data_IF_004695256896
#
_entry.id   IF_004695256896
#
_cell.length_a   1.000
_cell.length_b   1.000
_cell.length_c   1.000
_cell.angle_alpha   90.00
_cell.angle_beta   90.00
_cell.angle_gamma   90.00
#
_symmetry.space_group_name_H-M   'P 1'
#
loop_
_entity.id
_entity.type
_entity.pdbx_description
1 polymer ?
#
# COMPACT_ATOMS: atom_id res chain seq x y z
N UNK A 1 8.77 15.75 -3.68
CA UNK A 1 8.79 15.84 -1.95
C UNK A 1 9.25 17.10 -1.65
N UNK A 2 10.57 18.33 -2.15
CA UNK A 2 11.09 19.35 -1.50
C UNK A 2 9.68 20.15 -1.35
N UNK A 3 8.93 20.32 -2.16
CA UNK A 3 7.49 21.50 -1.91
C UNK A 3 7.22 21.13 -0.87
N UNK A 4 6.89 20.45 0.32
CA UNK A 4 6.57 19.65 1.23
C UNK A 4 7.44 19.67 2.71
N UNK A 5 8.41 19.84 2.52
CA UNK A 5 9.54 20.16 3.67
C UNK A 5 8.83 20.86 4.97
N UNK A 6 8.88 21.23 5.85
CA UNK A 6 8.29 21.23 7.14
C UNK A 6 7.72 20.33 8.07
N UNK A 7 7.61 20.23 9.18
CA UNK A 7 6.86 19.73 10.47
C UNK A 7 5.44 19.75 10.41
N UNK A 8 4.82 18.91 10.87
CA UNK A 8 3.60 18.73 10.79
C UNK A 8 2.75 18.07 12.01
N UNK A 9 1.75 17.99 12.20
CA UNK A 9 1.27 17.68 13.39
C UNK A 9 -0.47 17.50 13.75
N UNK A 10 -0.87 16.60 14.01
CA UNK A 10 -2.24 16.26 14.03
C UNK A 10 -2.84 15.45 15.62
N UNK A 11 -3.76 16.15 15.90
CA UNK A 11 -4.56 15.41 17.04
C UNK A 11 -5.66 14.55 16.96
N UNK A 12 -5.27 13.27 16.62
CA UNK A 12 -6.04 11.99 16.49
C UNK A 12 -7.11 10.83 17.49
N UNK A 13 -7.54 10.54 16.84
CA UNK A 13 -8.48 9.74 18.11
C UNK A 13 -8.16 8.10 17.38
N UNK A 14 -7.58 6.81 18.17
CA UNK A 14 -7.86 5.31 18.12
C UNK A 14 -9.61 5.50 18.59
N UNK A 15 -10.48 5.32 17.25
CA UNK A 15 -11.80 5.72 17.83
C UNK A 15 -12.16 3.91 18.62
N UNK A 16 -11.80 2.98 18.69
CA UNK A 16 -11.90 1.54 18.73
C UNK A 16 -11.57 1.36 20.12
N UNK A 17 -10.68 2.34 20.63
CA UNK A 17 -9.78 2.23 22.37
C UNK A 17 -10.08 3.27 22.98
N UNK A 18 -11.14 4.36 22.29
CA UNK A 18 -10.93 5.89 22.80
C UNK A 18 -9.34 6.38 23.65
N UNK A 19 -8.92 6.16 22.53
CA UNK A 19 -7.23 6.72 23.01
C UNK A 19 -7.17 7.97 21.55
N UNK A 20 -6.55 8.86 22.62
CA UNK A 20 -5.99 10.07 21.89
C UNK A 20 -4.72 9.87 21.43
N UNK A 21 -4.07 10.32 20.07
CA UNK A 21 -2.69 10.25 19.71
C UNK A 21 -2.01 11.48 19.18
N UNK A 22 -0.93 11.79 18.97
CA UNK A 22 -0.48 12.76 18.06
C UNK A 22 0.28 12.69 17.50
N UNK A 23 -0.24 12.40 15.76
CA UNK A 23 0.74 12.35 14.65
C UNK A 23 1.38 13.24 14.56
N UNK A 24 2.81 12.80 13.69
CA UNK A 24 4.14 13.67 13.75
C UNK A 24 4.94 12.94 12.25
N UNK A 25 4.83 14.15 11.78
CA UNK A 25 5.45 13.86 10.57
C UNK A 25 6.92 15.03 10.37
N UNK A 26 8.00 14.82 10.08
CA UNK A 26 9.08 15.98 9.88
C UNK A 26 9.71 15.47 8.17
N UNK A 27 9.46 16.30 7.00
CA UNK A 27 10.20 16.49 5.87
C UNK A 27 11.34 17.36 5.83
N UNK A 28 12.11 16.60 5.47
CA UNK A 28 13.52 17.85 5.19
C UNK A 28 14.17 17.05 3.64
N UNK A 29 15.19 18.31 3.37
CA UNK A 29 14.95 17.79 1.51
C UNK A 29 16.70 18.90 1.64
N UNK A 30 17.19 17.78 1.28
CA UNK A 30 18.42 18.31 -0.02
C UNK A 30 18.48 18.43 -1.29
N UNK A 31 19.61 18.51 -1.97
CA UNK A 31 19.39 18.10 -3.52
C UNK A 31 19.39 17.10 -4.23
N UNK A 32 19.88 16.21 -3.13
CA UNK A 32 18.97 14.78 -4.13
C UNK A 32 18.18 14.03 -3.51
N UNK A 33 17.33 14.51 -2.52
CA UNK A 33 16.29 13.42 -2.26
C UNK A 33 15.53 14.86 -1.05
N UNK A 34 14.75 14.01 -0.53
CA UNK A 34 14.22 14.35 0.84
C UNK A 34 13.90 12.78 1.59
N UNK A 35 13.99 13.28 3.16
CA UNK A 35 13.70 12.02 4.41
C UNK A 35 12.41 12.82 4.82
N UNK A 36 11.55 11.62 4.63
CA UNK A 36 9.85 11.21 5.32
C UNK A 36 10.14 10.83 6.76
N UNK A 37 10.21 11.34 7.98
CA UNK A 37 10.30 11.06 9.30
C UNK A 37 9.27 11.12 9.93
N UNK A 38 8.66 9.86 10.62
CA UNK A 38 7.09 9.88 11.26
C UNK A 38 7.21 8.77 12.35
N UNK A 39 5.43 9.02 13.11
CA UNK A 39 5.62 8.28 14.17
C UNK A 39 5.09 7.33 14.08
N UNK A 40 4.07 6.94 12.80
CA UNK A 40 3.23 5.87 12.49
C UNK A 40 2.00 5.81 12.78
N UNK A 41 2.03 7.36 12.74
CA UNK A 41 0.40 7.79 13.36
C UNK A 41 -0.48 8.65 12.56
N UNK A 42 -1.44 8.15 11.84
CA UNK A 42 -2.15 8.98 10.47
C UNK A 42 -2.33 10.17 11.44
N UNK A 43 -2.89 11.42 10.04
CA UNK A 43 -4.00 12.61 10.12
C UNK A 43 -4.84 12.68 10.11
N UNK A 44 -5.43 11.30 10.69
CA UNK A 44 -7.08 10.85 10.55
C UNK A 44 -7.26 10.13 11.66
N UNK A 45 -8.88 10.13 12.32
CA UNK A 45 -9.31 9.51 13.00
C UNK A 45 -8.85 8.21 12.92
N UNK A 46 -8.95 6.68 13.29
CA UNK A 46 -8.37 5.62 12.94
C UNK A 46 -9.24 4.53 13.49
N UNK A 47 -8.89 2.79 13.85
CA UNK A 47 -9.69 1.92 14.14
C UNK A 47 -11.35 1.96 14.29
N UNK A 48 -12.06 2.79 13.39
CA UNK A 48 -13.79 2.60 13.41
C UNK A 48 -14.07 1.45 12.85
N UNK A 49 -13.27 0.24 12.80
CA UNK A 49 -13.95 -0.89 11.73
C UNK A 49 -14.17 -1.78 13.13
N UNK A 50 -14.10 -1.43 14.31
CA UNK A 50 -13.19 -2.16 15.88
C UNK A 50 -11.53 -2.12 16.28
N UNK A 51 -11.81 -2.98 17.19
CA UNK A 51 -10.53 -3.02 17.81
C UNK A 51 -9.41 -3.82 16.54
N UNK A 52 -8.37 -3.70 16.50
CA UNK A 52 -7.21 -3.96 16.12
C UNK A 52 -6.66 -5.27 17.15
N UNK A 53 -6.41 -6.20 15.83
CA UNK A 53 -5.46 -7.46 16.96
C UNK A 53 -4.33 -6.90 17.98
N UNK A 54 -3.76 -6.11 17.32
CA UNK A 54 -2.40 -4.97 18.12
C UNK A 54 -2.98 -3.42 18.36
N UNK A 55 -2.29 -3.27 19.45
CA UNK A 55 -3.16 -1.47 20.05
C UNK A 55 -2.09 -0.87 19.48
N UNK A 56 -2.44 0.53 18.93
CA UNK A 56 -1.37 0.86 17.64
C UNK A 56 -0.51 1.76 19.24
N UNK A 57 1.00 1.34 18.66
CA UNK A 57 2.01 2.34 19.10
C UNK A 57 2.19 3.88 18.08
N UNK A 58 3.13 4.50 19.10
CA UNK A 58 3.77 5.19 17.95
C UNK A 58 4.89 4.48 17.59
N UNK A 59 5.59 4.27 16.19
CA UNK A 59 6.49 3.81 15.82
C UNK A 59 7.42 4.53 14.82
N UNK A 60 8.31 5.18 15.32
CA UNK A 60 9.30 6.02 14.53
C UNK A 60 9.76 5.47 13.40
N UNK A 61 9.56 6.15 12.37
CA UNK A 61 10.47 5.35 10.70
C UNK A 61 10.96 6.56 10.06
N UNK A 62 12.07 6.43 9.15
CA UNK A 62 12.31 7.36 8.68
C UNK A 62 12.46 6.49 6.74
N UNK A 63 12.20 7.59 6.17
CA UNK A 63 12.53 7.08 4.48
C UNK A 63 13.31 8.17 3.95
N UNK A 64 14.04 7.64 2.64
CA UNK A 64 14.89 8.47 2.25
C UNK A 64 13.96 8.53 0.35
N UNK A 65 13.73 9.35 0.08
CA UNK A 65 12.60 9.41 -1.05
C UNK A 65 13.83 10.65 -2.44
N UNK A 66 13.92 9.95 -3.66
CA UNK A 66 14.84 10.46 -4.47
C UNK A 66 14.19 11.44 -5.39
N UNK A 67 14.62 12.71 -5.53
CA UNK A 67 13.64 14.03 -6.26
C UNK A 67 14.06 14.01 -7.58
N UNK A 68 14.71 12.62 -8.31
CA UNK A 68 14.71 12.19 -9.93
C UNK A 68 14.74 10.70 -9.92
N UNK A 69 13.86 10.47 -9.91
CA UNK A 69 13.23 9.06 -9.81
C UNK A 69 13.24 8.81 -11.20
N UNK A 70 13.58 7.48 -11.53
CA UNK A 70 14.34 7.59 -13.19
C UNK A 70 13.73 5.65 -13.39
N UNK A 71 13.28 5.40 -14.32
CA UNK A 71 13.40 3.74 -14.77
C UNK A 71 14.23 2.79 -14.78
N UNK A 72 13.96 1.80 -13.85
CA UNK A 72 14.72 0.64 -14.03
C UNK A 72 14.48 -0.27 -15.21
N UNK A 73 16.08 -0.67 -15.33
CA UNK A 73 15.74 -2.04 -16.84
C UNK A 73 14.91 -2.52 -16.75
N UNK A 74 14.27 -3.05 -15.75
CA UNK A 74 12.84 -4.01 -15.54
C UNK A 74 12.50 -3.48 -13.87
N UNK A 75 11.11 -3.90 -14.25
CA UNK A 75 10.52 -3.69 -12.95
C UNK A 75 10.58 -4.89 -11.56
N UNK A 76 10.55 -3.84 -10.62
CA UNK A 76 11.23 -4.71 -8.86
C UNK A 76 10.03 -5.12 -8.53
N UNK A 77 9.52 -6.05 -8.38
CA UNK A 77 8.77 -7.08 -7.37
C UNK A 77 8.15 -6.44 -6.20
N UNK A 78 7.42 -6.32 -5.57
CA UNK A 78 6.90 -6.22 -4.46
C UNK A 78 7.66 -7.64 -2.62
N UNK A 79 7.99 -7.51 -1.90
CA UNK A 79 8.36 -8.68 -1.21
C UNK A 79 8.28 -7.79 0.02
N UNK A 80 8.11 -9.34 1.09
CA UNK A 80 7.80 -8.52 2.29
C UNK A 80 9.07 -7.81 3.39
N UNK A 81 9.88 -7.85 2.64
CA UNK A 81 11.59 -7.34 3.40
C UNK A 81 11.34 -6.07 3.05
N UNK A 82 10.84 -5.37 2.37
CA UNK A 82 10.45 -3.90 2.39
C UNK A 82 9.10 -3.40 2.28
N UNK A 83 9.23 -2.25 2.99
CA UNK A 83 7.81 -0.77 3.00
C UNK A 83 7.68 -0.49 1.34
N UNK A 84 6.49 -0.84 1.17
CA UNK A 84 6.50 0.43 -0.13
C UNK A 84 6.29 1.14 -0.63
N UNK A 85 6.10 2.20 0.70
CA UNK A 85 5.95 3.61 0.06
C UNK A 85 5.52 4.19 1.46
N UNK A 86 5.68 5.50 1.66
CA UNK A 86 5.37 6.41 2.70
C UNK A 86 4.60 7.68 2.46
N UNK A 87 3.46 7.57 2.81
CA UNK A 87 2.04 8.58 3.09
C UNK A 87 2.83 9.78 3.41
N UNK A 88 2.75 10.84 2.95
CA UNK A 88 2.56 12.40 3.53
C UNK A 88 2.25 12.63 4.79
N UNK A 89 1.39 11.63 5.74
CA UNK A 89 1.10 11.80 6.97
C UNK A 89 2.34 10.85 7.59
N UNK A 90 3.09 10.25 7.28
CA UNK A 90 4.16 9.37 7.75
C UNK A 90 3.44 7.93 8.35
N UNK A 91 2.49 7.80 7.70
CA UNK A 91 2.09 6.08 7.79
C UNK A 91 2.49 5.44 6.39
N UNK A 92 3.05 4.30 6.53
CA UNK A 92 3.72 3.49 5.68
C UNK A 92 2.54 2.54 4.45
N UNK A 93 2.99 2.50 3.77
CA UNK A 93 2.31 1.36 2.63
C UNK A 93 2.80 -0.42 2.91
N UNK A 94 2.22 -1.10 3.41
CA UNK A 94 2.58 -2.38 3.13
C UNK A 94 1.40 -3.71 2.38
N UNK A 95 1.87 -3.56 1.02
CA UNK A 95 0.48 -4.49 0.40
C UNK A 95 0.46 -5.61 0.26
N UNK A 96 1.28 -6.29 0.62
CA UNK A 96 1.85 -7.70 1.28
C UNK A 96 1.13 -8.00 2.36
N UNK A 97 0.04 -8.94 2.65
CA UNK A 97 -0.03 -10.11 3.74
C UNK A 97 1.19 -10.81 3.70
N UNK A 98 1.61 -11.30 4.90
CA UNK A 98 2.39 -11.94 5.75
C UNK A 98 1.93 -13.78 5.34
N UNK A 99 0.73 -13.86 4.97
CA UNK A 99 0.01 -14.81 4.95
C UNK A 99 -0.23 -15.98 3.65
N UNK A 100 -0.07 -16.94 2.94
CA UNK A 100 -0.28 -17.55 2.00
C UNK A 100 -1.18 -18.77 2.41
N UNK A 101 -2.14 -19.31 1.72
CA UNK A 101 -2.67 -20.64 1.68
C UNK A 101 -2.07 -21.55 2.25
N UNK A 102 -2.36 -22.44 3.33
CA UNK A 102 -1.38 -23.58 3.91
C UNK A 102 -0.09 -23.43 4.42
N UNK A 103 0.50 -22.62 4.45
CA UNK A 103 1.87 -22.17 5.10
C UNK A 103 1.57 -21.66 6.09
N UNK A 104 2.47 -22.07 7.54
CA UNK A 104 2.59 -21.67 8.64
C UNK A 104 1.56 -22.18 9.74
N UNK A 105 1.46 -21.90 11.09
CA UNK A 105 0.86 -22.68 12.03
C UNK A 105 -0.47 -22.71 12.07
N UNK A 106 -1.15 -21.74 11.69
CA UNK A 106 -2.33 -21.56 11.51
C UNK A 106 -3.49 -22.40 10.95
N UNK A 107 -4.80 -23.23 11.39
CA UNK A 107 -4.90 -24.37 10.42
C UNK A 107 -5.44 -23.46 8.92
N UNK A 108 -5.53 -24.75 7.96
CA UNK A 108 -6.00 -24.03 6.77
C UNK A 108 -7.37 -23.35 6.56
N UNK A 109 -7.16 -22.45 5.90
CA UNK A 109 -7.93 -21.59 5.33
C UNK A 109 -8.33 -20.62 6.53
N UNK A 110 -7.37 -20.40 7.49
CA UNK A 110 -6.98 -19.32 8.71
C UNK A 110 -5.72 -18.67 8.71
N UNK A 111 -4.83 -18.67 8.04
CA UNK A 111 -2.98 -18.47 8.24
C UNK A 111 -3.44 -16.88 8.18
N UNK A 112 -2.89 -16.09 9.01
CA UNK A 112 -2.44 -14.73 9.01
C UNK A 112 -0.74 -14.26 9.14
N UNK A 113 -0.30 -15.30 9.22
CA UNK A 113 1.14 -15.10 8.98
C UNK A 113 2.15 -16.60 8.86
N UNK A 114 3.26 -16.61 7.99
CA UNK A 114 4.34 -17.56 8.19
C UNK A 114 4.63 -17.42 6.79
N UNK A 115 4.06 -16.65 5.77
CA UNK A 115 4.68 -16.96 4.64
C UNK A 115 5.71 -15.33 4.13
N UNK A 116 6.83 -16.15 4.36
CA UNK A 116 7.73 -14.99 3.86
C UNK A 116 8.23 -14.70 2.89
N UNK A 117 8.28 -15.65 1.78
CA UNK A 117 8.85 -16.01 0.95
C UNK A 117 7.69 -15.19 -0.39
N UNK A 118 8.29 -14.52 -1.38
CA UNK A 118 7.27 -13.86 -2.50
C UNK A 118 6.97 -14.79 -3.78
N UNK A 119 7.57 -16.08 -3.74
CA UNK A 119 7.10 -17.10 -4.07
C UNK A 119 6.71 -18.15 -4.33
N UNK A 120 5.87 -18.22 -2.97
CA UNK A 120 5.27 -19.25 -2.35
C UNK A 120 2.99 -18.58 -3.58
N UNK A 121 2.90 -19.48 -3.94
CA UNK A 121 1.93 -18.96 -4.56
C UNK A 121 0.35 -19.12 -3.45
N UNK A 122 -0.76 -18.23 -4.03
CA UNK A 122 -2.00 -18.09 -2.84
C UNK A 122 -1.42 -17.41 -1.38
N UNK A 123 -0.91 -16.26 -2.02
CA UNK A 123 -1.28 -15.05 -0.89
C UNK A 123 -2.47 -14.03 -0.72
N UNK A 124 -3.07 -14.60 0.23
CA UNK A 124 -4.03 -13.22 0.66
C UNK A 124 -4.18 -12.23 0.48
N UNK A 125 -5.01 -11.63 -0.15
CA UNK A 125 -5.09 -9.83 -0.37
C UNK A 125 -5.61 -9.69 0.97
N UNK A 126 -4.53 -8.55 1.80
CA UNK A 126 -4.73 -8.38 3.10
C UNK A 126 -6.32 -7.15 2.95
N UNK A 127 -6.78 -6.61 1.80
CA UNK A 127 -7.92 -6.44 1.82
C UNK A 127 -9.00 -6.92 1.42
N UNK A 128 -9.01 -8.11 1.79
CA UNK A 128 -10.15 -8.79 2.13
C UNK A 128 -10.90 -8.68 3.83
N UNK A 129 -11.78 -8.95 4.22
CA UNK A 129 -12.33 -8.58 5.44
C UNK A 129 -11.43 -9.81 6.49
N UNK A 130 -10.89 -10.80 5.79
CA UNK A 130 -9.81 -11.54 7.31
C UNK A 130 -8.48 -11.07 7.93
N UNK A 131 -8.41 -9.96 7.57
CA UNK A 131 -6.95 -9.32 8.16
C UNK A 131 -7.47 -7.87 9.04
N UNK A 132 -8.81 -7.54 9.17
CA UNK A 132 -9.47 -6.98 10.18
C UNK A 132 -9.21 -5.17 10.00
N UNK A 133 -9.15 -4.61 8.78
CA UNK A 133 -8.64 -3.59 8.53
C UNK A 133 -9.72 -2.29 8.35
N UNK A 134 -9.43 -1.17 8.92
CA UNK A 134 -10.32 -0.11 9.48
C UNK A 134 -11.00 0.65 8.30
N UNK A 135 -11.65 1.41 7.89
CA UNK A 135 -12.40 2.36 7.42
C UNK A 135 -11.36 3.16 5.93
N UNK A 136 -9.80 2.98 6.63
CA UNK A 136 -8.95 3.53 5.85
C UNK A 136 -8.09 2.35 5.29
N UNK A 137 -8.83 1.21 4.87
CA UNK A 137 -7.73 0.23 4.67
C UNK A 137 -6.42 -0.01 5.00
N UNK A 138 -6.40 0.24 6.32
CA UNK A 138 -5.17 -0.09 7.53
C UNK A 138 -5.13 -0.92 8.16
N UNK A 139 -4.60 -1.69 9.21
CA UNK A 139 -4.30 -1.96 10.62
C UNK A 139 -2.91 -1.88 11.10
N UNK A 140 -2.78 -2.87 12.27
CA UNK A 140 -1.84 -2.65 13.19
C UNK A 140 -0.91 -3.95 12.82
N UNK A 141 1.22 -3.85 12.89
CA UNK A 141 1.79 -4.67 13.01
C UNK A 141 1.82 -4.98 14.71
N UNK A 142 2.33 -6.13 14.60
CA UNK A 142 2.83 -6.90 16.05
C UNK A 142 3.37 -5.87 16.73
N UNK A 143 4.41 -4.65 16.36
CA UNK A 143 4.84 -3.74 17.42
C UNK A 143 3.77 -2.87 17.76
N UNK A 144 2.38 -2.57 17.15
CA UNK A 144 1.58 -1.55 17.22
C UNK A 144 1.88 -0.44 15.84
N UNK A 145 2.79 -0.94 14.84
CA UNK A 145 3.13 0.38 13.86
C UNK A 145 1.41 0.38 12.71
N UNK A 146 0.74 1.30 12.51
CA UNK A 146 -0.58 1.45 11.53
C UNK A 146 -0.18 1.26 10.27
N UNK A 147 -0.31 0.89 8.93
CA UNK A 147 0.14 0.36 8.41
C UNK A 147 -1.32 0.26 7.04
N UNK A 148 -0.94 1.03 5.74
CA UNK A 148 -2.21 1.01 4.86
C UNK A 148 -2.13 -0.39 3.76
N UNK A 149 -2.96 -0.91 3.56
CA UNK A 149 -3.16 -2.03 2.81
C UNK A 149 -4.05 -1.66 1.42
N UNK A 150 -4.64 -0.34 1.26
CA UNK A 150 -5.21 0.13 0.21
C UNK A 150 -5.36 1.38 0.15
N UNK A 151 -6.34 2.15 -0.56
CA UNK A 151 -6.61 3.70 -0.25
C UNK A 151 -7.12 3.82 0.82
N UNK A 152 -5.89 4.82 1.23
CA UNK A 152 -6.06 6.14 2.75
C UNK A 152 -7.59 6.68 3.09
N UNK A 153 -8.27 6.63 1.99
CA UNK A 153 -9.28 7.32 1.39
C UNK A 153 -9.56 9.10 2.29
N UNK A 154 -8.98 9.01 3.67
CA UNK A 154 -8.63 10.08 4.49
C UNK A 154 -7.79 11.39 3.59
N UNK A 155 -6.92 10.73 2.84
CA UNK A 155 -5.88 11.60 2.08
C UNK A 155 -6.29 12.31 0.84
N UNK A 156 -7.43 12.08 0.62
CA UNK A 156 -7.69 12.16 -0.71
C UNK A 156 -9.12 12.52 -0.55
N UNK A 157 -10.07 13.71 -1.70
CA UNK A 157 -11.23 14.41 -2.00
C UNK A 157 -11.60 13.15 -2.90
N UNK A 158 -12.59 12.55 -2.04
CA UNK A 158 -13.39 11.30 -3.04
C UNK A 158 -14.84 11.99 -3.73
N UNK A 159 -14.66 13.12 -3.68
CA UNK A 159 -16.12 13.79 -4.59
C UNK A 159 -15.93 13.48 -6.25
N UNK A 160 -14.69 13.30 -6.25
CA UNK A 160 -13.92 13.26 -8.37
C UNK A 160 -14.15 15.03 -8.40
N UNK A 161 -14.86 16.07 -7.65
CA UNK A 161 -14.44 17.61 -8.08
C UNK A 161 -12.75 18.08 -8.96
N UNK A 162 -12.20 17.24 -8.08
CA UNK A 162 -11.10 17.89 -8.26
C UNK A 162 -9.47 17.14 -8.78
N UNK A 163 -8.46 16.70 -9.37
CA UNK A 163 -7.69 16.11 -9.65
C UNK A 163 -7.40 15.76 -8.08
N UNK A 164 -6.93 14.55 -8.06
CA UNK A 164 -6.26 13.81 -6.92
C UNK A 164 -5.11 14.53 -6.44
N UNK A 165 -4.57 14.96 -5.53
CA UNK A 165 -3.27 15.94 -5.27
C UNK A 165 -2.05 14.25 -4.65
N UNK A 166 -1.30 14.56 -4.63
CA UNK A 166 0.27 13.72 -4.49
C UNK A 166 -0.48 13.16 -2.50
N UNK A 167 -0.04 11.96 -2.55
CA UNK A 167 -0.62 12.05 -0.67
C UNK A 167 1.03 10.82 -0.36
N UNK A 168 1.85 10.62 -1.51
CA UNK A 168 3.20 9.58 -0.97
C UNK A 168 4.22 9.56 -1.80
N UNK A 169 5.01 8.84 -1.45
CA UNK A 169 5.75 8.12 -2.63
C UNK A 169 6.23 6.55 -2.18
N UNK A 170 6.50 5.97 -3.47
CA UNK A 170 7.01 4.91 -3.25
C UNK A 170 8.64 5.06 -3.02
N UNK A 171 8.54 3.65 -2.28
CA UNK A 171 10.40 3.49 -2.45
C UNK A 171 11.37 3.31 -3.62
N UNK A 172 10.51 3.46 -4.68
CA UNK A 172 11.59 3.85 -5.87
C UNK A 172 11.44 6.05 -6.12
N UNK A 173 10.83 6.12 -5.37
CA UNK A 173 10.89 7.81 -5.49
C UNK A 173 10.08 8.76 -5.98
N UNK A 174 8.85 7.61 -6.98
CA UNK A 174 7.82 7.73 -7.90
C UNK A 174 6.40 8.15 -7.16
N UNK A 175 6.05 9.48 -7.18
CA UNK A 175 4.94 9.98 -7.12
C UNK A 175 3.82 8.79 -6.55
N UNK A 176 3.04 8.56 -5.55
CA UNK A 176 1.89 8.18 -5.29
C UNK A 176 0.32 9.32 -5.52
N UNK A 177 -0.19 9.29 -6.16
CA UNK A 177 -1.74 9.65 -6.56
C UNK A 177 -2.70 9.12 -5.90
N UNK A 178 -3.81 10.28 -5.51
CA UNK A 178 -5.20 9.91 -5.08
C UNK A 178 -6.16 9.27 -6.69
N UNK A 179 -7.21 8.98 -6.32
CA UNK A 179 -7.55 7.78 -7.41
C UNK A 179 -8.21 8.94 -8.97
N UNK A 180 -8.32 10.32 -8.70
CA UNK A 180 -8.76 10.80 -9.98
C UNK A 180 -7.65 12.10 -10.11
N UNK A 181 -7.74 11.47 -12.05
CA UNK A 181 -6.79 11.74 -12.54
C UNK A 181 -7.53 12.66 -13.44
N UNK A 182 -7.02 13.63 -14.25
CA UNK A 182 -7.97 14.88 -15.77
C UNK A 182 -7.51 13.77 -16.48
N UNK A 183 -8.63 13.34 -17.61
CA UNK A 183 -8.86 12.75 -18.68
C UNK A 183 -9.41 13.62 -19.52
N UNK A 184 -8.45 14.58 -20.49
CA UNK A 184 -8.49 15.42 -21.44
C UNK A 184 -10.26 16.49 -21.04
N UNK A 185 -10.03 16.97 -19.63
CA UNK A 185 -10.86 18.00 -19.19
C UNK A 185 -11.86 17.05 -18.49
N UNK A 186 -11.73 16.06 -18.12
CA UNK A 186 -12.63 14.97 -17.51
C UNK A 186 -12.17 14.15 -16.59
N UNK A 187 -12.48 14.99 -15.30
CA UNK A 187 -11.68 14.57 -13.68
C UNK A 187 -12.67 12.96 -13.94
N UNK A 188 -11.99 12.07 -13.25
CA UNK A 188 -12.40 10.60 -13.50
C UNK A 188 -11.27 9.44 -12.38
N UNK A 189 -11.95 8.37 -12.07
CA UNK A 189 -11.18 7.59 -10.90
C UNK A 189 -10.24 6.83 -12.20
N UNK A 190 -9.08 6.79 -11.97
CA UNK A 190 -7.68 5.73 -12.56
C UNK A 190 -8.42 4.27 -12.75
N UNK A 191 -8.28 3.44 -13.78
CA UNK A 191 -8.51 2.03 -13.95
C UNK A 191 -7.44 1.39 -13.36
N UNK A 192 -7.63 0.19 -12.99
CA UNK A 192 -6.41 -0.65 -12.83
C UNK A 192 -6.69 -1.27 -14.14
N UNK A 193 -5.13 -2.16 -14.60
CA UNK A 193 -5.25 -2.98 -16.00
C UNK A 193 -4.99 -4.47 -15.29
N UNK A 194 -5.26 -4.62 -13.84
CA UNK A 194 -5.64 -6.16 -13.27
C UNK A 194 -7.21 -6.23 -13.18
N UNK A 195 -7.70 -7.93 -13.93
CA UNK A 195 -8.59 -7.75 -14.18
C UNK A 195 -8.66 -9.73 -13.01
N UNK A 196 -9.85 -9.54 -12.50
CA UNK A 196 -9.89 -10.80 -11.70
C UNK A 196 -10.26 -12.37 -12.23
N UNK A 197 -9.52 -12.89 -12.83
CA UNK A 197 -9.67 -14.24 -13.14
C UNK A 197 -11.17 -14.75 -13.09
N UNK A 198 -11.21 -15.63 -14.54
CA UNK A 198 -12.80 -16.44 -14.57
C UNK A 198 -12.50 -18.36 -14.42
N UNK A 199 -13.51 -18.79 -13.68
CA UNK A 199 -13.41 -19.99 -13.31
C UNK A 199 -12.85 -20.51 -12.00
N UNK A 200 -12.63 -21.78 -12.11
CA UNK A 200 -11.72 -22.02 -11.21
C UNK A 200 -10.48 -22.42 -10.75
N UNK A 201 -9.86 -22.59 -9.73
CA UNK A 201 -8.55 -22.32 -10.02
C UNK A 201 -7.72 -23.22 -9.89
N UNK A 202 -6.51 -22.97 -10.63
CA UNK A 202 -6.27 -24.58 -10.70
C UNK A 202 -4.36 -24.58 -9.72
N UNK A 203 -4.10 -25.71 -9.63
CA UNK A 203 -3.10 -25.73 -8.63
C UNK A 203 -1.53 -25.15 -9.65
N UNK A 204 -0.47 -24.04 -8.83
CA UNK A 204 0.01 -23.41 -9.01
C UNK A 204 2.02 -24.38 -8.54
N UNK A 205 2.63 -24.39 -9.47
CA UNK A 205 4.00 -24.79 -8.80
C UNK A 205 4.33 -24.57 -7.77
N UNK A 206 5.29 -24.80 -6.58
CA UNK A 206 5.18 -24.03 -5.44
C UNK A 206 3.95 -23.73 -4.80
N UNK A 207 2.98 -24.33 -4.94
CA UNK A 207 1.87 -24.09 -3.61
C UNK A 207 2.06 -25.19 -2.68
N UNK A 208 1.74 -25.12 -1.52
CA UNK A 208 1.73 -25.95 -0.44
C UNK A 208 0.52 -26.77 -0.66
N UNK A 209 -0.34 -26.16 0.16
CA UNK A 209 -2.04 -26.08 -0.31
C UNK A 209 -2.71 -25.89 -1.04
N UNK A 210 -3.71 -26.62 -1.86
CA UNK A 210 -4.41 -25.72 -3.00
C UNK A 210 -5.53 -25.13 -2.61
N UNK A 211 -5.77 -24.05 -2.70
CA UNK A 211 -7.08 -23.60 -1.91
C UNK A 211 -8.61 -23.74 -2.59
N UNK A 212 -8.57 -24.33 -4.05
CA UNK A 212 -9.78 -24.86 -4.99
C UNK A 212 -10.92 -23.38 -4.69
N UNK A 213 -12.23 -23.78 -5.20
CA UNK A 213 -13.09 -22.82 -5.71
C UNK A 213 -12.50 -21.90 -6.72
N UNK A 214 -13.53 -21.30 -7.03
CA UNK A 214 -13.33 -20.17 -7.64
C UNK A 214 -12.01 -18.61 -7.56
N UNK A 215 -12.11 -18.32 -8.55
CA UNK A 215 -10.70 -17.14 -8.19
C UNK A 215 -11.73 -15.85 -7.89
N UNK A 216 -12.08 -15.28 -7.18
CA UNK A 216 -12.75 -14.69 -6.33
C UNK A 216 -12.31 -13.17 -5.55
N UNK A 217 -10.80 -13.37 -5.53
CA UNK A 217 -10.41 -12.21 -4.78
C UNK A 217 -9.51 -12.48 -3.46
N UNK A 218 -9.86 -13.79 -2.76
CA UNK A 218 -9.41 -13.94 -1.81
C UNK A 218 -7.39 -14.34 -2.11
N UNK A 219 -7.02 -14.16 -2.57
CA UNK A 219 -5.80 -14.14 -3.72
C UNK A 219 -5.31 -13.17 -4.20
N UNK A 220 -3.79 -12.70 -3.91
CA UNK A 220 -3.47 -11.57 -5.28
C UNK A 220 -3.45 -12.40 -5.90
N UNK A 221 -3.15 -13.99 -6.20
CA UNK A 221 -2.87 -14.70 -7.43
C UNK A 221 -4.45 -14.86 -8.16
N UNK A 222 -5.90 -14.43 -7.74
CA UNK A 222 -6.66 -14.44 -8.71
C UNK A 222 -6.86 -13.29 -9.61
N UNK A 223 -5.99 -12.33 -9.83
CA UNK A 223 -5.60 -11.32 -10.29
C UNK A 223 -4.66 -11.85 -11.47
N UNK A 224 -4.76 -11.14 -12.75
CA UNK A 224 -3.96 -11.14 -13.55
C UNK A 224 -3.88 -9.42 -14.56
N UNK A 225 -2.94 -9.40 -15.21
CA UNK A 225 -2.95 -8.33 -15.48
C UNK A 225 -3.34 -8.33 -17.12
N UNK A 226 -4.38 -7.70 -17.62
CA UNK A 226 -4.79 -7.47 -19.29
C UNK A 226 -4.52 -6.19 -20.10
N UNK A 227 -3.80 -5.57 -18.95
CA UNK A 227 -4.03 -4.12 -19.86
C UNK A 227 -5.31 -3.38 -19.90
N UNK A 228 -6.47 -4.03 -19.04
CA UNK A 228 -7.70 -3.31 -18.68
C UNK A 228 -7.37 -1.87 -18.31
N UNK A 229 -8.09 -1.20 -18.12
CA UNK A 229 -8.37 0.42 -17.96
C UNK A 229 -7.47 1.13 -18.31
N UNK A 230 -6.46 2.13 -17.38
CA UNK A 230 -5.24 2.72 -17.38
C UNK A 230 -4.32 2.78 -17.26
N UNK A 231 -4.16 1.89 -16.13
CA UNK A 231 -2.47 1.94 -15.34
C UNK A 231 -1.78 0.72 -16.32
N UNK A 232 -0.68 0.80 -16.01
CA UNK A 232 0.34 -0.11 -16.22
C UNK A 232 0.35 -1.76 -15.41
N UNK A 233 1.62 -2.56 -15.55
CA UNK A 233 1.71 -3.56 -14.77
C UNK A 233 1.88 -3.39 -13.13
N UNK A 234 2.50 -1.94 -13.29
CA UNK A 234 3.08 -1.46 -12.00
C UNK A 234 1.75 -0.77 -11.07
N UNK A 235 0.97 -0.73 -11.69
CA UNK A 235 -0.28 0.34 -11.40
C UNK A 235 0.05 1.59 -11.32
N UNK A 236 0.94 2.41 -12.66
CA UNK A 236 1.25 2.87 -12.48
C UNK A 236 0.79 3.70 -14.06
N UNK A 237 0.71 5.68 -14.33
CA UNK A 237 0.74 5.76 -15.82
C UNK A 237 1.11 7.05 -15.75
N UNK A 238 2.00 7.45 -16.89
CA UNK A 238 2.30 8.85 -17.33
C UNK A 238 1.19 10.07 -17.56
N UNK A 239 1.33 10.91 -17.12
CA UNK A 239 0.03 11.92 -17.16
C UNK A 239 0.80 13.43 -17.11
N UNK A 240 1.16 14.30 -18.20
CA UNK A 240 1.47 15.16 -18.62
C UNK A 240 3.17 14.80 -18.62
N UNK A 241 4.10 13.70 -18.73
CA UNK A 241 5.06 13.77 -18.83
C UNK A 241 5.45 12.88 -17.43
N UNK A 242 4.65 13.08 -16.66
CA UNK A 242 5.74 12.50 -15.02
C UNK A 242 4.32 11.40 -14.63
N UNK A 243 5.25 10.32 -14.50
CA UNK A 243 4.77 9.10 -13.97
C UNK A 243 4.47 9.14 -12.33
N UNK A 244 3.28 8.14 -12.19
CA UNK A 244 2.94 8.32 -10.47
C UNK A 244 2.34 7.27 -10.76
N UNK A 245 2.19 6.58 -9.53
CA UNK A 245 1.44 5.63 -8.81
C UNK A 245 0.20 5.83 -8.62
N UNK A 246 -1.64 5.25 -8.78
CA UNK A 246 -2.42 5.83 -8.11
C UNK A 246 -3.36 5.29 -7.98
N UNK A 247 -4.24 5.77 -6.50
CA UNK A 247 -4.38 4.70 -5.74
C UNK A 247 -6.21 4.01 -6.90
N UNK A 248 -6.54 3.01 -6.52
CA UNK A 248 -7.65 2.93 -7.37
C UNK A 248 -8.63 1.68 -6.16
N UNK A 249 -9.68 1.37 -6.84
CA UNK A 249 -11.05 0.90 -6.03
C UNK A 249 -10.53 -0.29 -6.49
N UNK A 250 -9.79 -1.33 -7.12
CA UNK A 250 -9.67 -2.30 -7.39
C UNK A 250 -8.04 -2.96 -7.24
N UNK A 251 -7.56 -4.52 -6.84
CA UNK A 251 -6.41 -4.73 -6.91
C UNK A 251 -5.63 -4.23 -8.10
N UNK A 252 -4.10 -3.42 -7.87
CA UNK A 252 -3.56 -3.51 -6.54
C UNK A 252 -3.71 -2.75 -5.73
N UNK A 253 -5.10 -1.74 -5.69
CA UNK A 253 -4.96 -0.63 -5.00
C UNK A 253 -4.19 0.09 -4.55
N UNK A 254 -3.32 0.24 -4.72
CA UNK A 254 -2.19 1.70 -4.93
C UNK A 254 -0.48 0.89 -5.95
N UNK A 255 -0.21 0.16 -5.56
CA UNK A 255 1.23 -0.24 -6.18
C UNK A 255 1.00 -2.07 -6.48
N UNK A 256 1.88 -2.51 -7.90
CA UNK A 256 1.81 -4.18 -8.09
C UNK A 256 4.01 -4.28 -8.06
N UNK A 257 4.40 -3.08 -8.57
CA UNK A 257 5.76 -3.36 -8.76
C UNK A 257 6.73 -2.18 -9.06
N UNK A 258 7.65 -1.74 -8.49
CA UNK A 258 8.31 -0.61 -8.72
C UNK A 258 9.05 -0.19 -10.41
N UNK A 259 8.80 0.30 -10.89
CA UNK A 259 9.06 1.37 -12.17
C UNK A 259 10.56 1.48 -12.04
N UNK A 260 10.70 2.33 -11.17
CA UNK A 260 12.68 2.25 -10.48
C UNK A 260 12.90 1.68 -9.88
N UNK A 261 14.05 2.09 -9.39
CA UNK A 261 14.75 1.36 -8.34
C UNK A 261 14.71 1.51 -6.34
N UNK A 262 14.06 0.64 -5.90
CA UNK A 262 13.71 0.92 -4.30
C UNK A 262 14.91 1.56 -3.64
N UNK A 263 15.07 2.58 -2.99
CA UNK A 263 15.51 2.65 -2.20
C UNK A 263 15.71 1.91 -0.68
N UNK A 264 16.93 1.95 -0.10
CA UNK A 264 17.47 0.84 1.00
C UNK A 264 16.60 1.52 2.37
N UNK A 265 16.60 2.31 2.68
CA UNK A 265 15.78 2.75 3.68
C UNK A 265 14.56 2.79 3.86
N UNK A 266 13.86 2.06 2.96
CA UNK A 266 12.67 0.66 2.79
C UNK A 266 12.90 -0.12 2.92
N UNK A 267 14.05 -0.70 3.88
CA UNK A 267 14.23 -2.42 3.88
C UNK A 267 14.00 -2.45 5.03
N UNK A 268 12.83 -3.09 5.64
CA UNK A 268 12.33 -3.65 6.70
C UNK A 268 13.44 -4.18 7.60
N UNK A 269 13.56 -4.06 8.73
CA UNK A 269 15.27 -4.46 9.96
C UNK A 269 14.44 -6.00 10.05
N UNK A 270 15.10 -6.55 9.53
CA UNK A 270 14.67 -8.45 9.79
C UNK A 270 14.49 -8.39 11.04
N UNK A 271 13.49 -9.05 11.73
CA UNK A 271 13.35 -9.86 12.67
C UNK A 271 14.58 -10.52 13.62
#
# INVERSE_FOLDING_TARGET
>A
CAHYVGDYTASVTDVGMNKPFMAMVSITADDAGCTVAGNGIPNHDFNDGGAFATPVAEVMESYHVTRTPSDAAAPTGLTLERDNAIMRNGVKLDLLAAACYGVGPDPLGQEKIGCMSSDIPWRYDPMTNFFGTDGHNAHTQPDGGYHYHGDPKAMVDQSGATVSGLIGWAADGYPIYGPYFDDNGTIRKAKSGFTLKQGARTNQPGEGAFPGGSYDGTFIDDYEFTGAGDLDECNGMSVDGVYGYYVTDSYPWVIRCFKGTPDASFNKSMP
#
